data_IF_141886760064
#
_entry.id   IF_141886760064
#
_cell.length_a   1.000
_cell.length_b   1.000
_cell.length_c   1.000
_cell.angle_alpha   90.00
_cell.angle_beta   90.00
_cell.angle_gamma   90.00
#
_symmetry.space_group_name_H-M   'P 1'
#
loop_
_entity.id
_entity.type
_entity.pdbx_description
1 polymer ?
#
# COMPACT_ATOMS: atom_id res chain seq x y z
N UNK A 1 -39.73 11.31 15.08
CA UNK A 1 -40.09 12.57 14.22
C UNK A 1 -38.48 12.62 13.24
N UNK A 2 -38.43 11.64 11.93
CA UNK A 2 -37.38 11.93 11.35
C UNK A 2 -37.25 13.32 10.60
N UNK A 3 -36.29 14.48 10.80
CA UNK A 3 -35.86 15.26 10.32
C UNK A 3 -35.86 14.86 8.44
N UNK A 4 -36.49 15.17 8.05
CA UNK A 4 -36.92 15.21 6.57
C UNK A 4 -35.13 16.32 6.08
N UNK A 5 -34.51 15.49 5.48
CA UNK A 5 -33.38 16.63 5.24
C UNK A 5 -33.99 17.22 4.11
N UNK A 6 -33.55 18.61 3.35
CA UNK A 6 -33.82 19.08 1.83
C UNK A 6 -33.88 18.57 0.59
N UNK A 7 -32.41 17.34 1.29
CA UNK A 7 -32.58 16.13 0.53
C UNK A 7 -33.60 15.55 -0.22
N UNK A 8 -33.98 15.12 0.58
CA UNK A 8 -35.66 13.97 0.58
C UNK A 8 -36.67 14.71 0.26
N UNK A 9 -36.54 16.11 0.14
CA UNK A 9 -37.80 17.11 -0.29
C UNK A 9 -37.58 17.00 -1.43
N UNK A 10 -36.77 17.48 -2.47
CA UNK A 10 -36.15 17.30 -3.13
C UNK A 10 -35.98 16.02 -4.47
N UNK A 11 -36.45 15.18 -3.40
CA UNK A 11 -36.12 13.82 -4.34
C UNK A 11 -38.02 13.35 -4.64
N UNK A 12 -38.26 13.78 -3.29
CA UNK A 12 -39.89 13.78 -3.78
C UNK A 12 -40.51 14.72 -4.66
N UNK A 13 -40.45 15.58 -4.56
CA UNK A 13 -40.82 16.61 -5.55
C UNK A 13 -40.27 16.31 -7.09
N UNK A 14 -39.03 15.61 -7.33
CA UNK A 14 -38.49 15.32 -8.85
C UNK A 14 -39.49 13.85 -8.95
N UNK A 15 -39.84 12.93 -8.10
CA UNK A 15 -39.99 12.28 -8.08
C UNK A 15 -41.94 11.98 -8.67
N UNK A 16 -42.44 12.99 -8.01
CA UNK A 16 -43.41 13.78 -8.37
C UNK A 16 -43.83 14.28 -9.85
N UNK A 17 -42.78 14.87 -10.33
CA UNK A 17 -42.51 15.77 -11.39
C UNK A 17 -42.58 14.96 -12.03
N UNK A 18 -42.04 13.60 -12.40
CA UNK A 18 -41.31 12.46 -12.98
C UNK A 18 -39.89 12.49 -13.78
N UNK A 19 -39.15 13.62 -13.35
CA UNK A 19 -38.02 13.72 -13.68
C UNK A 19 -37.42 12.81 -13.77
N UNK A 20 -36.32 12.30 -14.20
CA UNK A 20 -35.38 11.27 -13.71
C UNK A 20 -34.00 11.79 -12.84
N UNK A 21 -34.43 10.98 -11.39
CA UNK A 21 -32.97 11.24 -10.36
C UNK A 21 -31.74 11.32 -11.34
N UNK A 22 -30.58 12.01 -11.43
CA UNK A 22 -29.66 12.10 -11.86
C UNK A 22 -28.42 11.16 -10.67
N UNK A 23 -28.45 10.22 -11.40
CA UNK A 23 -27.51 9.21 -10.50
C UNK A 23 -26.12 9.59 -10.02
N UNK A 24 -25.92 9.63 -8.98
CA UNK A 24 -24.51 10.22 -7.99
C UNK A 24 -23.54 9.15 -9.09
N UNK A 25 -22.23 9.41 -9.34
CA UNK A 25 -21.05 8.79 -9.42
C UNK A 25 -20.61 8.18 -8.12
N UNK A 26 -20.48 6.81 -7.96
CA UNK A 26 -20.08 6.33 -7.05
C UNK A 26 -18.73 6.55 -6.29
N UNK A 27 -17.90 7.41 -7.11
CA UNK A 27 -16.63 8.09 -7.17
C UNK A 27 -16.74 9.65 -5.98
N UNK A 28 -17.84 10.32 -6.46
CA UNK A 28 -17.71 11.64 -6.19
C UNK A 28 -18.56 10.97 -4.32
N UNK A 29 -20.02 9.95 -4.16
CA UNK A 29 -19.92 9.79 -3.27
C UNK A 29 -18.79 9.38 -2.28
N UNK A 30 -17.96 8.59 -2.77
CA UNK A 30 -16.76 7.95 -2.33
C UNK A 30 -16.27 9.56 -1.49
N UNK A 31 -15.51 10.47 -2.49
CA UNK A 31 -15.22 11.46 -2.10
C UNK A 31 -15.93 12.57 -0.97
N UNK A 32 -16.77 12.77 -1.32
CA UNK A 32 -17.61 13.20 -0.61
C UNK A 32 -17.67 12.84 0.65
N UNK A 33 -17.83 11.52 1.47
CA UNK A 33 -17.88 10.87 2.64
C UNK A 33 -16.26 10.93 3.36
N UNK A 34 -15.47 10.89 2.35
CA UNK A 34 -13.73 10.44 2.73
C UNK A 34 -13.80 12.20 2.98
N UNK A 35 -14.18 13.31 2.75
CA UNK A 35 -13.70 14.75 2.96
C UNK A 35 -14.31 15.14 4.62
N UNK A 36 -15.44 14.65 4.63
CA UNK A 36 -16.49 14.73 5.51
C UNK A 36 -16.02 14.05 6.67
N UNK A 37 -15.26 13.32 6.32
CA UNK A 37 -14.21 12.56 7.89
C UNK A 37 -12.77 13.20 8.16
N UNK A 38 -13.34 14.26 9.40
CA UNK A 38 -12.05 15.14 10.02
C UNK A 38 -10.62 14.01 9.65
N UNK A 39 -10.84 12.86 10.51
CA UNK A 39 -9.64 11.77 10.77
C UNK A 39 -9.02 11.23 9.50
N UNK A 40 -9.58 10.78 8.39
CA UNK A 40 -9.29 10.64 6.88
C UNK A 40 -8.33 11.86 6.31
N UNK A 41 -9.32 13.11 6.74
CA UNK A 41 -8.67 14.74 6.05
C UNK A 41 -7.41 15.09 6.47
N UNK A 42 -7.42 14.59 8.30
CA UNK A 42 -6.08 15.02 8.71
C UNK A 42 -4.74 13.62 7.94
N UNK A 43 -5.53 12.62 8.02
CA UNK A 43 -4.40 11.68 7.82
C UNK A 43 -3.92 11.86 6.40
N UNK A 44 -4.61 12.32 5.56
CA UNK A 44 -4.05 13.15 4.08
C UNK A 44 -3.26 14.15 4.27
N UNK A 45 -3.64 14.65 5.14
CA UNK A 45 -2.63 16.12 5.21
C UNK A 45 -1.81 15.67 5.83
N UNK A 46 -1.29 14.93 7.05
CA UNK A 46 0.00 14.32 7.14
C UNK A 46 0.62 13.83 6.22
N UNK A 47 0.15 12.69 5.44
CA UNK A 47 0.62 11.80 4.82
C UNK A 47 1.21 12.86 3.52
N UNK A 48 0.65 13.61 2.98
CA UNK A 48 1.02 14.78 2.22
C UNK A 48 1.97 15.65 2.66
N UNK A 49 2.14 15.92 3.55
CA UNK A 49 3.46 16.46 4.21
C UNK A 49 4.49 16.02 4.27
N UNK A 50 4.12 14.32 4.46
CA UNK A 50 5.55 13.89 4.27
C UNK A 50 6.26 13.36 3.12
N UNK A 51 5.15 13.45 2.04
CA UNK A 51 5.63 12.84 0.66
C UNK A 51 6.23 14.42 0.49
N UNK A 52 5.78 15.44 0.39
CA UNK A 52 6.14 16.67 0.40
C UNK A 52 7.80 16.81 1.14
N UNK A 53 7.90 16.52 2.14
CA UNK A 53 8.92 16.74 3.00
C UNK A 53 10.71 15.46 2.37
N UNK A 54 9.93 14.58 1.96
CA UNK A 54 11.03 13.90 0.84
C UNK A 54 11.01 14.22 -0.53
N UNK A 55 9.96 15.17 -1.13
CA UNK A 55 10.12 15.63 -2.63
C UNK A 55 11.12 17.25 -2.45
N UNK A 56 10.95 17.94 -1.71
CA UNK A 56 11.35 19.00 -1.33
C UNK A 56 12.36 18.92 -0.41
N UNK A 57 11.88 18.51 0.69
CA UNK A 57 13.58 18.43 1.42
C UNK A 57 15.04 18.36 1.30
N UNK A 58 15.26 17.86 -0.05
CA UNK A 58 16.97 17.66 -0.77
C UNK A 58 17.27 18.55 -1.07
N UNK A 59 16.27 19.66 -1.48
CA UNK A 59 16.44 21.38 -1.98
C UNK A 59 16.97 22.36 -0.82
N UNK A 60 16.42 21.72 0.30
CA UNK A 60 17.08 22.66 1.66
C UNK A 60 18.50 21.62 2.39
N UNK A 61 18.53 20.52 2.03
CA UNK A 61 19.77 19.92 2.52
C UNK A 61 21.18 20.59 1.95
N UNK A 62 22.00 20.82 2.44
CA UNK A 62 23.36 21.14 2.62
C UNK A 62 24.37 20.02 2.64
N UNK A 63 24.20 18.67 3.01
CA UNK A 63 25.21 17.91 3.02
C UNK A 63 24.52 16.44 2.63
N UNK A 64 25.01 15.77 1.58
CA UNK A 64 25.19 14.93 1.43
C UNK A 64 24.67 13.23 2.39
N UNK A 65 24.08 12.52 2.51
CA UNK A 65 23.51 11.62 3.08
C UNK A 65 25.23 10.49 3.57
N UNK A 66 26.08 10.68 2.82
CA UNK A 66 27.14 10.27 3.04
C UNK A 66 28.48 10.77 3.67
N UNK A 67 28.00 12.43 3.81
CA UNK A 67 29.33 13.01 4.26
C UNK A 67 29.02 13.52 5.67
N UNK A 68 30.45 13.68 6.10
CA UNK A 68 30.77 13.52 7.86
C UNK A 68 31.43 14.62 7.90
N UNK A 69 30.77 15.08 8.77
CA UNK A 69 31.63 16.36 9.25
C UNK A 69 32.39 16.34 9.97
N UNK A 70 34.06 16.45 9.54
CA UNK A 70 35.03 16.09 10.25
C UNK A 70 35.46 17.14 11.58
N UNK A 71 34.89 18.31 11.38
CA UNK A 71 34.65 19.07 12.05
C UNK A 71 34.09 19.10 13.55
N UNK A 72 33.64 18.55 13.29
CA UNK A 72 32.35 18.33 15.12
C UNK A 72 32.28 16.73 14.83
N UNK A 73 32.59 16.46 14.29
CA UNK A 73 32.88 14.65 14.79
C UNK A 73 33.25 14.56 16.14
N UNK A 74 34.45 15.04 16.36
CA UNK A 74 35.40 15.07 17.42
C UNK A 74 34.62 15.32 18.98
N UNK A 75 33.45 16.06 18.75
CA UNK A 75 32.81 16.80 19.80
C UNK A 75 31.25 17.00 19.91
N UNK A 76 30.62 15.51 19.17
CA UNK A 76 29.17 15.04 18.66
C UNK A 76 28.45 15.62 20.07
N UNK A 77 29.00 15.20 20.98
CA UNK A 77 27.94 15.83 21.96
C UNK A 77 27.75 16.74 22.01
N UNK A 78 28.44 18.39 21.88
CA UNK A 78 28.24 19.58 22.42
C UNK A 78 28.04 20.14 20.88
N UNK A 79 28.50 19.67 19.84
CA UNK A 79 28.25 20.76 18.51
C UNK A 79 27.46 19.37 17.80
N UNK A 80 27.29 18.49 17.62
CA UNK A 80 26.12 17.87 17.00
C UNK A 80 24.45 18.06 16.95
N UNK A 81 24.23 19.01 17.79
CA UNK A 81 22.94 19.39 17.58
C UNK A 81 22.44 19.87 16.74
N UNK A 82 21.14 20.10 16.51
CA UNK A 82 20.41 20.50 15.12
C UNK A 82 21.11 22.55 15.40
N UNK A 83 20.79 22.84 14.29
CA UNK A 83 21.91 23.88 14.01
C UNK A 83 21.15 24.77 12.60
N UNK A 84 20.82 25.62 12.12
CA UNK A 84 20.72 25.89 11.17
C UNK A 84 22.09 26.60 10.59
N UNK A 85 22.62 27.48 11.25
CA UNK A 85 24.25 27.70 10.84
C UNK A 85 24.91 27.05 10.22
N UNK A 86 25.09 25.66 10.93
CA UNK A 86 25.35 24.74 10.36
C UNK A 86 25.20 23.92 8.90
N UNK A 87 23.79 24.10 8.64
CA UNK A 87 22.98 23.48 8.15
C UNK A 87 22.38 21.92 8.74
N UNK A 88 22.75 21.75 9.62
CA UNK A 88 22.41 20.61 10.30
C UNK A 88 21.17 20.30 10.94
N UNK A 89 19.83 20.48 10.29
CA UNK A 89 18.63 21.11 10.88
C UNK A 89 18.47 19.86 11.81
N UNK A 90 18.72 18.27 11.81
CA UNK A 90 18.31 17.32 12.96
C UNK A 90 19.26 17.08 13.23
N UNK A 91 20.60 18.03 13.49
CA UNK A 91 21.78 17.36 13.86
C UNK A 91 22.62 16.38 13.30
N UNK A 92 23.46 16.25 14.35
CA UNK A 92 24.67 14.78 13.44
C UNK A 92 23.84 13.28 14.31
N UNK A 93 24.68 12.18 13.52
CA UNK A 93 24.89 11.27 14.07
C UNK A 93 25.64 10.75 14.84
N UNK A 94 26.37 9.76 15.50
CA UNK A 94 27.27 9.27 16.17
C UNK A 94 28.51 9.28 15.37
N UNK A 95 28.35 8.96 13.89
CA UNK A 95 29.08 8.87 12.90
C UNK A 95 29.46 10.61 12.30
N UNK A 96 28.97 11.60 12.65
CA UNK A 96 29.60 12.84 12.14
C UNK A 96 28.40 13.35 11.23
N UNK A 97 27.50 11.99 10.51
CA UNK A 97 26.79 12.24 9.20
C UNK A 97 25.15 13.23 9.57
N UNK A 98 24.76 14.27 8.83
CA UNK A 98 23.76 14.84 8.72
C UNK A 98 22.15 13.98 8.57
N UNK A 99 21.76 13.97 10.25
CA UNK A 99 20.55 13.36 10.08
C UNK A 99 19.15 13.95 9.47
N UNK A 100 19.83 14.80 9.28
CA UNK A 100 18.21 15.52 7.83
C UNK A 100 18.06 15.01 6.94
N UNK A 101 19.34 14.75 6.02
CA UNK A 101 19.54 14.58 4.61
C UNK A 101 19.21 12.70 4.61
N UNK A 102 19.85 12.16 5.84
CA UNK A 102 19.78 10.60 6.36
C UNK A 102 17.74 10.57 6.61
N UNK A 103 16.98 11.40 7.15
CA UNK A 103 15.86 11.15 7.73
C UNK A 103 15.36 11.27 6.15
N UNK A 104 15.29 12.10 5.37
CA UNK A 104 14.73 12.31 4.01
C UNK A 104 14.82 11.18 3.33
N UNK A 105 16.40 10.97 3.13
CA UNK A 105 16.61 9.13 2.52
C UNK A 105 15.97 8.21 2.68
N UNK A 106 16.20 7.98 4.27
CA UNK A 106 15.22 7.02 4.94
C UNK A 106 13.16 6.83 4.73
N UNK A 107 13.27 8.03 4.55
CA UNK A 107 12.01 8.49 4.26
C UNK A 107 11.35 7.75 2.95
N UNK A 108 12.26 8.17 2.37
CA UNK A 108 12.08 7.94 0.82
C UNK A 108 12.14 6.81 0.15
N UNK A 109 13.11 5.90 0.93
CA UNK A 109 12.46 4.61 1.02
C UNK A 109 12.14 3.88 1.24
N UNK A 110 11.71 4.04 2.37
CA UNK A 110 10.48 3.39 3.08
C UNK A 110 9.14 3.50 2.65
N UNK A 111 8.81 4.85 1.95
CA UNK A 111 7.59 5.22 1.15
C UNK A 111 7.68 4.42 -0.29
N UNK A 112 8.81 4.18 -0.98
CA UNK A 112 8.67 3.27 -2.32
C UNK A 112 9.09 2.20 -1.87
N UNK A 113 9.16 1.70 -0.79
CA UNK A 113 9.26 -0.38 -0.37
C UNK A 113 7.75 -0.26 -0.10
N UNK A 114 7.03 0.57 0.66
CA UNK A 114 5.70 0.46 1.02
C UNK A 114 4.94 0.23 -0.64
N UNK A 115 5.12 1.44 -1.13
CA UNK A 115 4.10 1.24 -2.18
C UNK A 115 4.23 0.75 -3.40
N UNK A 116 5.56 0.22 -3.54
CA UNK A 116 5.23 -1.02 -4.85
C UNK A 116 5.56 -2.68 -4.03
N UNK A 117 6.05 -2.80 -2.87
CA UNK A 117 5.68 -3.80 -2.09
C UNK A 117 4.04 -4.33 -2.33
N UNK A 118 3.31 -3.26 -1.61
CA UNK A 118 2.03 -3.13 -1.81
C UNK A 118 1.46 -3.57 -3.05
N UNK A 119 1.52 -2.32 -4.08
CA UNK A 119 1.29 -3.02 -5.67
C UNK A 119 1.13 -4.19 -5.96
N UNK A 120 2.94 -4.85 -5.85
CA UNK A 120 3.13 -6.34 -6.08
C UNK A 120 2.30 -7.35 -5.73
N UNK A 121 2.05 -6.99 -4.31
CA UNK A 121 1.23 -7.96 -3.51
C UNK A 121 -0.10 -8.22 -4.05
N UNK A 122 -0.43 -6.63 -4.20
CA UNK A 122 -2.31 -6.59 -4.88
C UNK A 122 -2.07 -7.06 -6.51
N UNK A 123 -1.72 -6.93 -7.23
CA UNK A 123 -1.42 -7.37 -8.76
C UNK A 123 -1.35 -9.11 -8.61
N UNK A 124 -0.43 -9.60 -8.21
CA UNK A 124 -0.04 -10.99 -7.69
C UNK A 124 -1.40 -11.28 -7.10
N UNK A 125 -1.41 -11.06 -5.91
CA UNK A 125 -2.60 -11.96 -4.94
C UNK A 125 -3.83 -11.43 -5.73
N UNK A 126 -4.75 -10.58 -6.19
CA UNK A 126 -5.29 -10.37 -6.72
C UNK A 126 -5.70 -11.77 -8.04
N UNK A 127 -5.06 -11.24 -8.73
CA UNK A 127 -5.04 -12.32 -10.25
C UNK A 127 -4.76 -13.68 -9.72
N UNK A 128 -4.23 -14.31 -8.81
CA UNK A 128 -4.06 -15.60 -8.22
C UNK A 128 -5.21 -15.81 -7.35
N UNK A 129 -5.66 -14.66 -6.25
CA UNK A 129 -6.70 -15.58 -6.18
C UNK A 129 -8.69 -15.23 -6.43
N UNK A 130 -8.08 -14.47 -7.77
CA UNK A 130 -9.69 -14.35 -8.42
C UNK A 130 -9.32 -15.95 -9.44
N UNK A 131 -8.23 -16.30 -9.94
CA UNK A 131 -7.92 -17.42 -10.52
C UNK A 131 -8.30 -18.51 -9.81
N UNK A 132 -8.47 -18.80 -8.72
CA UNK A 132 -8.08 -20.03 -7.92
C UNK A 132 -9.58 -20.05 -7.37
N UNK A 133 -10.12 -18.77 -6.85
CA UNK A 133 -11.58 -18.92 -6.88
C UNK A 133 -12.79 -19.20 -7.32
N UNK A 134 -12.35 -18.55 -8.70
CA UNK A 134 -13.58 -18.50 -9.62
C UNK A 134 -13.36 -19.93 -10.93
N UNK A 135 -12.33 -20.94 -11.16
CA UNK A 135 -11.94 -22.05 -11.47
C UNK A 135 -12.81 -22.98 -10.64
N UNK A 136 -11.85 -23.03 -9.14
CA UNK A 136 -12.25 -23.83 -8.02
C UNK A 136 -11.57 -25.40 -8.56
N UNK A 137 -12.39 -26.20 -7.52
CA UNK A 137 -12.29 -27.67 -7.41
C UNK A 137 -10.81 -27.88 -7.29
N UNK A 138 -10.27 -29.39 -7.75
CA UNK A 138 -8.92 -29.67 -7.91
C UNK A 138 -7.66 -27.91 -7.97
N UNK A 139 -7.85 -27.27 -9.10
CA UNK A 139 -7.14 -26.36 -9.53
C UNK A 139 -6.79 -25.19 -8.04
N UNK A 140 -8.17 -25.06 -7.43
CA UNK A 140 -8.03 -24.14 -6.17
C UNK A 140 -7.85 -25.06 -4.91
N UNK A 141 -7.53 -26.00 -4.83
CA UNK A 141 -7.00 -27.03 -4.00
C UNK A 141 -5.61 -26.93 -3.95
N UNK A 142 -5.04 -26.79 -5.10
CA UNK A 142 -3.42 -27.33 -5.06
C UNK A 142 -2.74 -25.82 -5.17
N UNK A 143 -3.32 -24.47 -6.06
CA UNK A 143 -3.31 -23.38 -5.74
C UNK A 143 -2.94 -22.55 -4.05
N UNK A 144 -4.17 -23.05 -3.53
CA UNK A 144 -4.42 -22.97 -2.11
C UNK A 144 -2.84 -23.30 -1.42
N UNK A 145 -3.24 -24.90 -1.66
CA UNK A 145 -1.72 -25.38 -0.76
C UNK A 145 -0.35 -25.29 -1.02
N UNK A 146 -0.26 -24.55 -2.34
CA UNK A 146 1.21 -23.79 -2.63
C UNK A 146 1.09 -22.63 -1.68
N UNK A 147 0.24 -21.96 -1.20
CA UNK A 147 -0.15 -20.54 -0.54
C UNK A 147 -0.05 -21.21 0.72
N UNK A 148 -0.58 -22.08 1.37
CA UNK A 148 -0.28 -22.67 2.49
C UNK A 148 1.40 -23.00 2.90
N UNK A 149 1.57 -23.84 1.76
CA UNK A 149 3.21 -23.92 2.39
C UNK A 149 4.03 -22.76 2.11
N UNK A 150 3.94 -21.75 1.60
CA UNK A 150 4.82 -20.51 1.19
C UNK A 150 4.77 -19.90 2.88
N UNK A 151 3.10 -19.61 3.40
CA UNK A 151 2.79 -18.83 4.55
C UNK A 151 3.72 -19.66 5.88
N UNK A 152 4.25 -21.18 5.28
CA UNK A 152 4.44 -21.97 6.91
C UNK A 152 6.40 -21.87 6.92
N UNK A 153 5.98 -21.14 6.18
CA UNK A 153 7.97 -20.36 6.08
C UNK A 153 7.86 -19.00 7.12
N UNK A 154 8.46 -18.83 8.29
CA UNK A 154 8.58 -17.73 8.53
C UNK A 154 9.44 -16.53 7.44
N UNK A 155 8.57 -15.54 7.25
CA UNK A 155 8.89 -14.83 6.06
C UNK A 155 9.68 -14.32 6.20
N UNK A 156 9.83 -13.27 7.57
CA UNK A 156 11.52 -12.61 7.66
C UNK A 156 12.91 -13.74 7.58
N UNK A 157 12.40 -14.82 8.27
CA UNK A 157 13.51 -15.67 7.61
C UNK A 157 13.95 -15.80 6.29
N UNK A 158 12.91 -15.87 5.10
CA UNK A 158 12.97 -15.52 3.78
C UNK A 158 14.04 -14.20 3.38
N UNK A 159 13.24 -13.46 3.86
CA UNK A 159 13.86 -12.25 3.40
C UNK A 159 15.05 -12.00 3.91
N UNK A 160 15.67 -12.09 5.33
CA UNK A 160 16.86 -12.37 6.07
C UNK A 160 18.05 -13.21 4.83
N UNK A 161 17.45 -14.51 4.81
CA UNK A 161 18.48 -15.44 4.09
C UNK A 161 18.87 -14.96 2.27
N UNK A 162 17.51 -14.28 1.99
CA UNK A 162 18.24 -14.07 0.74
C UNK A 162 19.45 -12.33 0.74
N UNK A 163 18.61 -11.35 1.81
CA UNK A 163 19.57 -10.31 2.22
C UNK A 163 21.17 -10.19 2.16
N UNK A 164 21.49 -11.89 2.66
CA UNK A 164 22.27 -12.57 3.48
C UNK A 164 23.16 -13.52 2.60
N UNK A 165 22.73 -14.17 1.27
CA UNK A 165 23.34 -15.04 0.55
C UNK A 165 23.23 -14.05 -0.92
N UNK A 166 22.73 -13.09 -0.83
CA UNK A 166 22.68 -12.41 -2.11
C UNK A 166 23.64 -10.97 -1.71
N UNK A 167 23.89 -10.36 -2.81
CA UNK A 167 24.42 -8.34 -2.20
C UNK A 167 22.86 -7.67 -1.82
N UNK A 168 23.31 -7.11 -1.08
CA UNK A 168 22.64 -5.96 -0.02
C UNK A 168 22.02 -5.00 -0.98
N UNK A 169 20.52 -5.52 -1.74
CA UNK A 169 20.27 -4.45 -2.92
C UNK A 169 18.70 -4.15 -3.01
N UNK A 170 17.91 -2.73 -2.95
CA UNK A 170 17.14 -2.83 -3.43
C UNK A 170 16.38 -4.07 -3.74
N UNK A 171 16.80 -4.41 -5.21
CA UNK A 171 16.14 -5.38 -5.80
C UNK A 171 15.60 -6.55 -4.97
N UNK A 172 16.74 -7.76 -4.33
CA UNK A 172 16.66 -8.45 -3.44
C UNK A 172 15.95 -8.01 -2.06
N UNK A 173 15.62 -7.31 -1.89
CA UNK A 173 14.52 -6.15 -0.62
C UNK A 173 13.01 -6.51 -1.26
N UNK A 174 12.72 -6.07 -2.52
CA UNK A 174 11.67 -5.64 -3.56
C UNK A 174 11.54 -7.40 -3.66
N UNK A 175 12.07 -8.46 -4.15
CA UNK A 175 11.93 -9.71 -4.42
C UNK A 175 11.55 -10.62 -3.02
N UNK A 176 12.37 -10.20 -2.05
CA UNK A 176 11.85 -10.35 -0.59
C UNK A 176 10.19 -10.52 0.23
N UNK A 177 10.60 -9.23 -0.29
CA UNK A 177 8.74 -8.92 0.56
C UNK A 177 8.14 -9.42 -0.32
N UNK A 178 8.09 -9.34 -1.76
CA UNK A 178 6.87 -9.24 -3.00
C UNK A 178 6.81 -11.01 -2.84
N UNK A 179 7.83 -11.86 -2.66
CA UNK A 179 7.22 -12.97 -2.70
C UNK A 179 6.57 -13.89 -1.79
N UNK A 180 6.42 -12.88 -0.11
CA UNK A 180 5.35 -13.41 0.50
C UNK A 180 4.20 -12.43 0.73
N UNK A 181 4.30 -10.92 0.85
CA UNK A 181 3.10 -9.51 0.34
C UNK A 181 2.03 -10.39 -0.27
N UNK A 182 1.97 -11.31 -1.39
CA UNK A 182 0.99 -11.63 -2.12
C UNK A 182 -0.40 -12.75 -1.72
N UNK A 183 0.74 -13.36 -1.05
CA UNK A 183 -0.44 -14.87 -0.43
C UNK A 183 -1.66 -14.22 0.56
N UNK A 184 -1.55 -13.40 1.64
CA UNK A 184 -2.60 -13.30 2.25
C UNK A 184 -3.88 -12.55 1.33
N UNK A 185 -3.10 -11.90 0.51
CA UNK A 185 -3.81 -11.14 -0.53
C UNK A 185 -4.71 -12.07 -1.52
N UNK A 186 -4.11 -13.18 -1.87
CA UNK A 186 -4.27 -14.18 -2.57
C UNK A 186 -5.58 -14.41 -1.71
N UNK A 187 -5.52 -15.07 -0.78
CA UNK A 187 -6.78 -15.64 0.19
C UNK A 187 -7.72 -14.93 0.70
N UNK A 188 -7.62 -13.83 0.04
CA UNK A 188 -8.56 -12.53 0.58
C UNK A 188 -9.63 -12.75 -0.25
N UNK A 189 -9.01 -12.35 -1.93
CA UNK A 189 -9.54 -12.14 -2.86
C UNK A 189 -10.12 -13.18 -3.43
N UNK A 190 -9.38 -15.05 -3.02
CA UNK A 190 -9.79 -16.39 -3.32
C UNK A 190 -11.49 -16.25 -2.75
N UNK A 191 -11.39 -16.23 -1.40
CA UNK A 191 -12.34 -15.89 -0.75
C UNK A 191 -13.79 -14.95 -1.16
N UNK A 192 -13.47 -13.50 -1.59
CA UNK A 192 -14.78 -12.98 -1.94
C UNK A 192 -15.18 -13.18 -3.77
N UNK A 193 -13.94 -14.13 -4.60
CA UNK A 193 -14.09 -14.24 -6.06
C UNK A 193 -15.30 -15.88 -5.44
N UNK A 194 -15.04 -16.34 -4.75
CA UNK A 194 -16.49 -17.52 -4.49
C UNK A 194 -17.73 -17.48 -4.42
N UNK A 195 -17.93 -16.10 -3.54
CA UNK A 195 -19.07 -15.09 -3.39
C UNK A 195 -19.49 -14.68 -4.55
N UNK A 196 -18.56 -14.25 -5.66
CA UNK A 196 -19.23 -13.30 -6.68
C UNK A 196 -19.26 -14.00 -7.75
N UNK A 197 -18.87 -15.27 -7.85
CA UNK A 197 -18.80 -16.50 -9.11
C UNK A 197 -20.27 -17.16 -9.48
N UNK A 198 -21.18 -16.77 -8.15
CA UNK A 198 -22.51 -17.21 -8.29
C UNK A 198 -23.12 -16.35 -8.56
N UNK A 199 -22.74 -14.73 -8.46
CA UNK A 199 -24.13 -13.91 -9.03
C UNK A 199 -24.13 -13.69 -10.09
N UNK A 200 -25.62 -13.25 -10.34
CA UNK A 200 -26.21 -13.73 -11.72
C UNK A 200 -25.68 -12.98 -12.80
N UNK A 201 -24.80 -11.44 -12.91
CA UNK A 201 -23.70 -10.88 -14.12
C UNK A 201 -23.26 -11.64 -14.04
N UNK A 202 -22.54 -13.26 -13.50
CA UNK A 202 -21.58 -14.26 -13.79
C UNK A 202 -22.23 -14.99 -14.53
N UNK A 203 -23.14 -15.38 -14.29
CA UNK A 203 -24.11 -16.20 -14.47
C UNK A 203 -24.41 -16.17 -16.26
N UNK A 204 -24.70 -14.79 -16.11
CA UNK A 204 -25.43 -14.31 -17.52
C UNK A 204 -24.23 -14.69 -18.47
N UNK A 205 -22.72 -13.53 -17.67
CA UNK A 205 -22.18 -14.02 -19.38
C UNK A 205 -21.55 -15.15 -19.21
N UNK A 206 -21.10 -16.09 -18.43
CA UNK A 206 -21.30 -17.75 -18.82
C UNK A 206 -22.41 -17.94 -19.86
N UNK A 207 -23.79 -17.71 -19.86
CA UNK A 207 -24.73 -18.11 -20.71
C UNK A 207 -24.57 -17.71 -22.21
N UNK A 208 -24.11 -16.10 -21.98
CA UNK A 208 -23.22 -15.39 -23.21
C UNK A 208 -22.01 -16.26 -23.92
N UNK A 209 -21.52 -17.15 -23.31
CA UNK A 209 -20.53 -17.90 -24.27
C UNK A 209 -19.49 -17.06 -23.84
N UNK A 210 -18.94 -15.76 -22.82
CA UNK A 210 -17.85 -15.29 -22.56
C UNK A 210 -16.95 -16.19 -21.60
N UNK A 211 -15.77 -16.21 -22.28
CA UNK A 211 -14.49 -17.08 -21.84
C UNK A 211 -14.10 -16.70 -20.43
N UNK A 212 -13.55 -17.59 -19.59
CA UNK A 212 -13.93 -17.63 -18.24
C UNK A 212 -12.49 -16.71 -17.83
N UNK A 213 -11.03 -16.39 -18.38
CA UNK A 213 -10.38 -15.53 -18.04
C UNK A 213 -10.95 -14.39 -18.74
N UNK A 214 -11.61 -13.84 -19.54
CA UNK A 214 -12.41 -12.54 -19.51
C UNK A 214 -13.67 -12.16 -18.61
N UNK A 215 -13.86 -13.12 -17.75
CA UNK A 215 -15.16 -13.13 -16.87
C UNK A 215 -14.15 -12.73 -15.84
N UNK A 216 -13.41 -13.32 -15.08
CA UNK A 216 -12.02 -13.26 -14.28
C UNK A 216 -11.84 -11.61 -14.14
N UNK A 217 -11.08 -10.68 -15.42
CA UNK A 217 -10.42 -9.53 -15.73
C UNK A 217 -12.13 -8.58 -15.78
N UNK A 218 -13.21 -8.79 -17.03
CA UNK A 218 -13.74 -7.66 -16.77
C UNK A 218 -14.98 -7.74 -16.08
N UNK A 219 -15.23 -9.12 -15.08
CA UNK A 219 -16.52 -8.64 -13.94
C UNK A 219 -15.98 -9.21 -13.09
N UNK A 220 -14.86 -10.21 -12.41
CA UNK A 220 -14.73 -10.42 -11.11
C UNK A 220 -13.80 -9.47 -10.41
N UNK A 221 -12.65 -8.73 -11.21
CA UNK A 221 -11.90 -8.02 -10.76
C UNK A 221 -11.86 -6.71 -10.74
N UNK A 222 -12.86 -6.34 -11.62
CA UNK A 222 -13.37 -4.76 -11.20
C UNK A 222 -14.45 -4.44 -9.78
N UNK A 223 -15.64 -5.80 -9.47
CA UNK A 223 -15.88 -6.19 -8.70
C UNK A 223 -15.60 -6.39 -6.73
N UNK A 224 -13.99 -6.72 -7.23
CA UNK A 224 -12.96 -6.98 -5.68
C UNK A 224 -12.48 -5.36 -5.63
N UNK A 225 -12.53 -4.49 -6.70
CA UNK A 225 -11.49 -3.08 -6.69
C UNK A 225 -12.12 -2.95 -4.87
N UNK A 226 -13.17 -2.67 -4.76
CA UNK A 226 -13.34 -2.10 -2.91
C UNK A 226 -12.81 -2.55 -2.16
N UNK A 227 -12.57 -3.67 -1.70
CA UNK A 227 -12.21 -4.90 -0.75
C UNK A 227 -10.42 -4.61 -0.94
N UNK A 228 -9.88 -4.80 -2.07
CA UNK A 228 -8.58 -4.84 -2.60
C UNK A 228 -8.17 -3.52 -2.25
N UNK A 229 -8.48 -1.89 -2.87
CA UNK A 229 -7.91 -1.01 -2.39
C UNK A 229 -7.89 -1.17 -0.93
N UNK A 230 -8.99 -1.19 -0.22
CA UNK A 230 -8.83 -1.49 1.42
C UNK A 230 -7.21 -2.32 2.24
N UNK A 231 -7.31 -3.43 1.25
CA UNK A 231 -6.32 -4.34 1.25
C UNK A 231 -4.93 -3.83 1.16
N UNK A 232 -5.01 -3.06 0.25
CA UNK A 232 -3.44 -2.55 -0.42
C UNK A 232 -2.95 -0.88 0.42
N UNK A 233 -4.29 -0.27 0.82
CA UNK A 233 -3.88 0.91 1.75
C UNK A 233 -3.14 0.62 3.31
N UNK A 234 -3.82 -1.01 3.96
CA UNK A 234 -3.28 -1.83 4.97
C UNK A 234 -2.09 -2.52 4.85
N UNK A 235 -1.50 -2.88 3.65
CA UNK A 235 -0.58 -3.45 3.37
C UNK A 235 0.95 -2.58 2.96
N UNK A 236 0.89 -0.71 2.56
CA UNK A 236 1.93 -0.28 2.65
C UNK A 236 2.64 0.04 4.26
N UNK A 237 1.53 0.11 5.45
CA UNK A 237 2.08 0.32 6.61
C UNK A 237 3.00 -0.67 6.98
N UNK A 238 2.85 -1.95 6.61
CA UNK A 238 3.33 -3.48 7.27
C UNK A 238 4.19 -3.36 5.91
N UNK A 239 4.60 -3.17 5.13
CA UNK A 239 5.85 -3.21 4.29
C UNK A 239 6.68 -2.27 4.74
N UNK A 240 6.42 -0.82 4.88
CA UNK A 240 7.13 -0.18 5.86
C UNK A 240 7.89 -0.52 7.21
N UNK A 241 6.96 -1.18 8.09
CA UNK A 241 7.61 -1.80 9.37
C UNK A 241 8.49 -3.02 9.53
N UNK A 242 8.36 -4.16 8.19
CA UNK A 242 9.11 -4.71 7.88
C UNK A 242 10.59 -4.40 6.81
N UNK A 243 10.59 -3.48 6.28
CA UNK A 243 11.94 -2.76 5.71
C UNK A 243 12.30 -2.51 7.20
N UNK A 244 11.70 -1.33 7.96
CA UNK A 244 12.25 -0.60 8.94
C UNK A 244 13.05 -1.58 9.84
N UNK A 245 12.62 -2.86 10.54
CA UNK A 245 12.95 -3.69 10.88
C UNK A 245 14.33 -4.78 10.38
N UNK A 246 14.51 -4.78 8.91
CA UNK A 246 15.02 -5.39 7.97
C UNK A 246 16.42 -4.16 8.26
N UNK A 247 16.32 -2.71 8.14
CA UNK A 247 17.16 -2.17 8.46
C UNK A 247 18.00 -1.37 9.50
N UNK A 248 16.81 -1.88 10.24
CA UNK A 248 17.81 -2.08 11.85
C UNK A 248 18.26 -3.07 12.51
N UNK A 249 17.97 -4.12 11.62
CA UNK A 249 19.19 -5.84 12.08
C UNK A 249 20.34 -5.41 11.16
N UNK A 250 21.04 -3.71 10.58
CA UNK A 250 21.79 -3.66 10.09
C UNK A 250 21.76 -4.54 8.12
N UNK A 251 20.84 -5.05 7.94
CA UNK A 251 20.72 -5.49 6.63
C UNK A 251 19.59 -4.74 5.33
N UNK A 252 19.57 -3.34 5.90
CA UNK A 252 19.10 -2.31 4.79
C UNK A 252 19.68 -2.04 4.15
N UNK A 253 19.27 -1.12 3.15
CA UNK A 253 19.69 -0.95 1.60
C UNK A 253 20.09 0.93 1.84
#
# INVERSE_FOLDING_TARGET
MVRRTAQSERIIEALAEGEAIPGRSLWEDARRRFFRNNAATGALICLGLVVLFTVVGPLFSRWSIEEIDWARMGNIAHEGHPSIESGHYFGLDDLGRDLYARTIQATRTSLIVGVIGALVAVVIGTLYGAVAGFVGGWIDNVMMRAVDVLVSIPYMFIIILLMVMFERSFLMLFVGIGIVSWLDMSRIVRGQTLSLKNREFVEAAKAAGVGGFTIILRHIVPNLLGIVVVYATLLVPLMILVESFISFLGLGV
#
